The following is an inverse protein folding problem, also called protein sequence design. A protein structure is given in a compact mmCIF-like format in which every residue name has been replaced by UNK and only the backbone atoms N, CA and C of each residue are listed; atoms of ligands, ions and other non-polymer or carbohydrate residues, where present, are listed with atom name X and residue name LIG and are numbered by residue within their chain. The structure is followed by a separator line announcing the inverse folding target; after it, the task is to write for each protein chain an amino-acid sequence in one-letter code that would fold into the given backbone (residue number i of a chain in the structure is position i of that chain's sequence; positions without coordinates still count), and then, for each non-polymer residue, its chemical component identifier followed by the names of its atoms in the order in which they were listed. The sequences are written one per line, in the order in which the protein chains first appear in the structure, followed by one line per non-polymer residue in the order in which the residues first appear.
data_IF_718858563585
#
_entry.id   IF_718858563585
#
_cell.length_a   1.000
_cell.length_b   1.000
_cell.length_c   1.000
_cell.angle_alpha   90.00
_cell.angle_beta   90.00
_cell.angle_gamma   90.00
#
_symmetry.space_group_name_H-M   'P 1'
#
loop_
_entity.id
_entity.type
_entity.pdbx_description
1 polymer ?
#
# COMPACT_ATOMS: atom_id res chain seq x y z
N UNK A 1 -0.18 17.09 20.70
CA UNK A 1 1.02 16.78 20.39
C UNK A 1 0.78 15.89 19.22
N UNK A 2 0.54 17.22 17.70
CA UNK A 2 0.30 15.74 16.56
C UNK A 2 1.51 15.14 16.65
N UNK A 3 1.25 14.01 16.48
CA UNK A 3 2.37 12.56 15.53
C UNK A 3 2.99 13.43 14.40
N UNK A 4 4.29 12.97 14.26
CA UNK A 4 5.00 13.55 13.16
C UNK A 4 4.32 12.31 12.06
N UNK A 5 3.68 12.50 11.11
CA UNK A 5 4.06 11.86 9.85
C UNK A 5 4.96 11.02 9.39
N UNK A 6 5.05 9.61 9.23
CA UNK A 6 6.00 8.82 8.79
C UNK A 6 6.73 9.01 7.84
N UNK A 7 6.19 10.16 6.50
CA UNK A 7 6.17 10.70 5.24
C UNK A 7 7.72 11.30 5.47
N UNK A 8 6.85 12.66 6.42
CA UNK A 8 7.75 13.55 6.66
C UNK A 8 9.37 13.38 7.59
N UNK A 9 8.87 11.80 8.42
CA UNK A 9 10.26 11.42 8.81
C UNK A 9 11.56 10.64 7.85
N UNK A 10 10.76 10.19 6.92
CA UNK A 10 11.42 9.70 5.89
C UNK A 10 12.03 10.74 5.40
N UNK A 11 11.46 11.86 4.66
CA UNK A 11 11.46 12.74 4.01
C UNK A 11 13.46 13.61 4.58
N UNK A 12 13.30 13.61 5.92
CA UNK A 12 13.91 14.43 6.95
C UNK A 12 15.20 13.34 6.50
N UNK A 13 15.16 12.22 6.96
CA UNK A 13 16.15 11.08 6.96
C UNK A 13 17.12 11.14 5.59
N UNK A 14 16.07 11.13 4.63
CA UNK A 14 16.44 11.24 3.35
C UNK A 14 17.53 12.18 2.87
N UNK A 15 16.84 13.06 2.84
CA UNK A 15 17.15 14.70 2.87
C UNK A 15 18.84 14.68 3.24
N UNK A 16 18.97 14.32 4.53
CA UNK A 16 20.37 14.60 5.71
C UNK A 16 21.03 13.45 4.73
N UNK A 17 20.73 12.51 4.75
CA UNK A 17 21.73 11.13 4.37
C UNK A 17 21.48 10.25 3.24
N UNK A 18 22.18 10.47 1.90
CA UNK A 18 21.35 9.98 0.60
C UNK A 18 21.64 8.73 0.40
N UNK A 19 22.71 7.66 1.22
CA UNK A 19 23.11 6.36 1.65
C UNK A 19 21.21 6.08 2.24
N UNK A 20 20.10 6.77 2.79
CA UNK A 20 19.15 5.81 2.89
C UNK A 20 18.51 5.87 2.06
N UNK A 21 18.48 7.21 0.94
CA UNK A 21 17.42 7.34 -0.21
C UNK A 21 17.67 6.25 -1.17
N UNK A 22 19.12 5.58 -1.13
CA UNK A 22 19.46 4.60 -1.94
C UNK A 22 18.73 3.23 -1.46
N UNK A 23 19.21 2.93 0.25
CA UNK A 23 18.80 2.04 0.41
C UNK A 23 17.22 1.52 0.58
N UNK A 24 16.30 2.74 0.63
CA UNK A 24 15.05 2.97 0.81
C UNK A 24 14.61 2.26 -0.66
N UNK A 25 15.03 3.12 -1.85
CA UNK A 25 14.76 2.58 -3.35
C UNK A 25 15.19 1.28 -3.81
N UNK A 26 16.24 0.42 -2.70
CA UNK A 26 16.68 -1.02 -3.24
C UNK A 26 15.84 -1.89 -2.82
N UNK A 27 15.33 -1.33 -1.29
CA UNK A 27 14.35 -2.70 -0.68
C UNK A 27 12.90 -2.37 -0.99
N UNK A 28 12.16 -1.51 -1.75
CA UNK A 28 10.98 -1.07 -2.13
C UNK A 28 11.09 -2.08 -3.67
N UNK A 29 12.46 -1.84 -4.51
CA UNK A 29 12.26 -3.48 -5.05
C UNK A 29 12.58 -4.44 -4.61
N UNK A 30 12.12 -5.22 -3.58
CA UNK A 30 11.98 -6.10 -2.54
C UNK A 30 12.96 -6.36 -1.84
N UNK A 31 13.18 -7.37 -1.04
CA UNK A 31 14.15 -8.36 -0.20
C UNK A 31 15.65 -8.07 -0.32
N UNK A 32 16.22 -7.44 0.46
CA UNK A 32 17.88 -7.35 -0.01
C UNK A 32 18.88 -7.33 1.26
N UNK A 33 20.04 -8.39 0.88
CA UNK A 33 21.44 -8.40 1.85
C UNK A 33 22.22 -7.47 2.12
N UNK A 34 22.97 -7.46 2.75
CA UNK A 34 23.65 -6.00 3.15
C UNK A 34 24.81 -6.35 2.04
N UNK A 35 25.37 -7.07 1.64
CA UNK A 35 26.50 -6.81 0.55
C UNK A 35 25.65 -6.06 -0.98
N UNK A 36 23.98 -6.36 -1.52
CA UNK A 36 23.35 -5.49 -2.35
C UNK A 36 23.10 -4.50 -2.41
N UNK A 37 23.13 -4.08 -0.68
CA UNK A 37 22.72 -2.63 -0.11
C UNK A 37 24.30 -1.86 -0.26
N UNK A 38 24.97 -1.86 0.07
CA UNK A 38 26.54 -1.55 -0.28
C UNK A 38 27.34 -1.47 -1.28
N UNK A 39 27.14 -2.49 -2.45
CA UNK A 39 27.01 -2.35 -3.74
C UNK A 39 26.04 -1.17 -4.41
N UNK A 40 25.00 -0.93 -3.96
CA UNK A 40 24.09 0.25 -4.93
C UNK A 40 25.20 1.53 -4.40
N UNK A 41 24.92 1.37 -2.87
CA UNK A 41 25.68 2.44 -2.42
C UNK A 41 27.06 2.79 -3.08
N UNK A 42 27.80 1.79 -3.29
CA UNK A 42 28.79 2.25 -3.72
C UNK A 42 28.53 2.40 -5.26
N UNK A 43 27.90 2.18 -6.43
CA UNK A 43 27.87 2.10 -7.78
C UNK A 43 27.27 3.77 -7.60
N UNK A 44 25.95 4.24 -6.44
CA UNK A 44 25.88 5.54 -6.38
C UNK A 44 27.07 6.54 -6.38
N UNK A 45 28.21 6.54 -5.27
CA UNK A 45 29.38 7.03 -4.91
C UNK A 45 29.88 7.37 -5.92
N UNK A 46 30.63 6.19 -6.59
CA UNK A 46 31.20 6.13 -7.67
C UNK A 46 30.93 6.66 -9.07
N UNK A 47 29.77 6.75 -9.13
CA UNK A 47 28.87 7.45 -10.34
C UNK A 47 28.95 9.39 -10.17
N UNK A 48 28.56 9.46 -8.94
CA UNK A 48 28.76 10.96 -8.21
C UNK A 48 30.37 11.34 -8.48
N UNK A 49 31.42 10.70 -7.86
CA UNK A 49 32.50 11.05 -8.09
C UNK A 49 33.07 11.29 -9.71
N UNK A 50 32.59 10.49 -10.11
CA UNK A 50 33.10 10.28 -11.61
C UNK A 50 33.07 11.79 -12.71
N UNK A 51 31.03 12.09 -12.04
CA UNK A 51 30.51 13.24 -12.71
C UNK A 51 31.29 14.52 -11.68
N UNK A 52 31.75 14.27 -10.81
CA UNK A 52 32.75 15.38 -10.09
C UNK A 52 34.61 15.40 -10.65
N UNK A 53 34.60 14.72 -11.69
CA UNK A 53 35.92 14.48 -12.10
C UNK A 53 37.12 13.55 -11.86
N UNK A 54 36.49 13.31 -10.74
CA UNK A 54 37.63 11.77 -9.97
C UNK A 54 38.38 11.34 -10.27
N UNK A 55 39.74 10.89 -10.81
CA UNK A 55 40.01 10.06 -11.77
C UNK A 55 39.40 8.37 -11.70
N UNK A 56 39.49 7.54 -12.68
CA UNK A 56 38.92 6.60 -12.79
C UNK A 56 39.91 5.34 -11.91
N UNK A 57 41.25 5.82 -11.14
CA UNK A 57 41.88 4.84 -10.67
C UNK A 57 41.79 5.13 -8.94
N UNK A 58 41.09 6.28 -8.71
CA UNK A 58 40.34 6.52 -7.31
C UNK A 58 39.12 5.64 -7.12
N UNK A 59 38.32 6.20 -8.00
CA UNK A 59 37.05 5.78 -7.79
C UNK A 59 36.67 3.87 -8.09
N UNK A 60 37.68 3.19 -8.99
CA UNK A 60 37.92 1.86 -8.70
C UNK A 60 37.97 1.39 -7.61
N UNK A 61 38.90 2.11 -6.54
CA UNK A 61 39.29 1.92 -5.00
C UNK A 61 37.83 2.29 -4.35
N UNK A 62 36.95 3.30 -4.30
CA UNK A 62 36.29 3.23 -4.01
C UNK A 62 35.58 2.09 -3.15
N UNK A 63 35.09 2.16 -2.24
CA UNK A 63 34.40 0.93 -1.21
C UNK A 63 33.45 1.64 -0.34
N UNK A 64 32.39 0.81 -0.06
CA UNK A 64 31.42 1.55 1.19
C UNK A 64 31.73 0.38 2.40
N UNK A 65 32.47 1.43 3.28
CA UNK A 65 32.26 -0.03 4.15
C UNK A 65 31.50 -0.30 5.41
N UNK A 66 31.52 -1.64 6.18
CA UNK A 66 30.74 -1.77 6.83
C UNK A 66 29.99 -1.15 8.07
N UNK A 67 30.55 0.08 8.49
CA UNK A 67 30.00 0.90 9.59
C UNK A 67 29.18 1.51 8.86
N UNK A 68 29.02 1.97 7.85
CA UNK A 68 28.75 3.14 6.91
C UNK A 68 27.27 2.49 6.35
N UNK A 69 27.21 1.19 6.02
CA UNK A 69 25.74 0.56 6.17
C UNK A 69 25.28 0.54 7.12
N UNK A 70 25.65 -0.38 8.08
CA UNK A 70 25.37 -0.67 9.63
C UNK A 70 24.72 0.90 10.47
N UNK A 71 25.68 2.07 10.46
CA UNK A 71 24.54 3.39 10.28
C UNK A 71 23.56 3.08 10.45
N UNK A 72 23.33 3.29 9.08
CA UNK A 72 22.15 3.85 8.74
C UNK A 72 20.94 2.55 8.49
N UNK A 73 21.52 1.73 8.16
CA UNK A 73 20.24 0.03 8.60
C UNK A 73 19.85 0.43 9.90
N UNK A 74 20.57 0.66 10.85
CA UNK A 74 20.17 0.44 12.12
C UNK A 74 19.64 2.08 12.72
N UNK A 75 19.58 2.74 11.97
CA UNK A 75 18.68 4.28 12.00
C UNK A 75 17.06 3.71 11.41
N UNK A 76 17.25 3.43 9.99
CA UNK A 76 15.81 3.20 9.59
C UNK A 76 15.51 2.08 10.59
N UNK A 77 15.96 0.92 11.03
CA UNK A 77 15.04 -0.11 12.05
C UNK A 77 14.87 0.79 12.97
N UNK A 78 15.30 1.72 13.84
CA UNK A 78 15.26 2.49 14.95
C UNK A 78 13.69 3.15 14.54
N UNK A 79 13.38 3.48 13.25
CA UNK A 79 12.26 4.17 12.93
C UNK A 79 11.21 3.47 12.42
N UNK A 80 11.39 2.02 12.36
CA UNK A 80 10.41 1.13 11.63
C UNK A 80 10.08 1.05 10.50
N UNK A 81 10.83 1.51 9.61
CA UNK A 81 10.97 1.87 8.25
C UNK A 81 11.32 0.42 7.52
N UNK A 82 12.43 -0.15 8.23
CA UNK A 82 12.49 -1.49 7.71
C UNK A 82 12.84 -2.19 8.93
N UNK A 83 12.78 -3.71 8.25
CA UNK A 83 13.01 -4.91 9.70
C UNK A 83 14.32 -5.28 9.21
N UNK A 84 14.88 -6.23 9.82
CA UNK A 84 16.05 -7.46 9.16
C UNK A 84 15.98 -8.65 9.87
N UNK A 85 16.20 -9.24 9.41
CA UNK A 85 16.78 -11.12 10.44
C UNK A 85 18.17 -11.28 9.48
N UNK A 86 18.25 -12.48 10.35
CA UNK A 86 19.54 -13.32 9.86
C UNK A 86 18.78 -15.04 9.25
N UNK A 87 19.42 -14.75 8.12
CA UNK A 87 19.00 -16.01 7.44
C UNK A 87 20.58 -17.15 6.52
N UNK A 88 20.67 -17.93 7.64
CA UNK A 88 21.85 -18.45 7.42
C UNK A 88 23.42 -17.82 7.48
N UNK A 89 24.15 -17.84 6.83
CA UNK A 89 25.34 -16.57 6.65
C UNK A 89 24.87 -15.08 6.46
N UNK A 90 23.74 -14.88 5.99
CA UNK A 90 23.57 -13.65 5.55
C UNK A 90 22.40 -12.92 6.21
N UNK A 91 22.37 -11.54 6.42
CA UNK A 91 21.32 -10.63 6.98
C UNK A 91 20.40 -10.23 5.91
N UNK A 92 19.12 -10.18 6.03
CA UNK A 92 18.25 -9.61 4.91
C UNK A 92 17.34 -8.35 5.47
N UNK A 93 16.94 -7.52 4.21
CA UNK A 93 16.75 -6.37 5.04
C UNK A 93 15.43 -6.29 4.26
N UNK A 94 14.29 -5.96 4.79
CA UNK A 94 13.28 -5.23 3.86
C UNK A 94 12.46 -4.05 4.26
N UNK A 95 11.60 -3.67 3.76
CA UNK A 95 11.03 -2.17 4.27
C UNK A 95 9.80 -3.58 5.02
N UNK A 96 9.83 -2.45 5.79
CA UNK A 96 8.38 -3.00 7.20
C UNK A 96 6.98 -2.60 5.80
N UNK A 97 5.87 -3.59 5.98
CA UNK A 97 4.68 -3.05 5.33
C UNK A 97 4.05 -1.69 5.36
N UNK A 98 4.10 -1.37 6.80
CA UNK A 98 3.29 -0.19 6.75
C UNK A 98 4.27 0.71 6.36
N UNK A 99 5.57 0.90 6.20
CA UNK A 99 6.13 2.02 5.59
C UNK A 99 6.14 2.11 4.29
N UNK A 100 5.92 1.09 3.66
CA UNK A 100 6.19 1.23 2.04
C UNK A 100 5.41 2.11 1.36
N UNK A 101 3.94 2.52 1.31
CA UNK A 101 3.23 3.31 0.48
C UNK A 101 4.31 5.00 1.30
N UNK A 102 4.23 5.41 2.50
CA UNK A 102 5.18 6.37 2.65
C UNK A 102 6.24 6.21 1.58
N UNK A 103 7.51 5.25 2.13
CA UNK A 103 8.78 5.15 1.22
C UNK A 103 8.09 5.44 -0.19
N UNK A 104 7.66 4.82 -0.95
CA UNK A 104 7.07 5.34 -2.35
C UNK A 104 6.72 6.79 -2.63
N UNK A 105 5.42 7.19 -1.84
CA UNK A 105 5.15 8.62 -1.84
C UNK A 105 6.57 9.72 -1.96
N UNK A 106 7.56 9.16 -0.93
CA UNK A 106 8.61 10.61 -0.25
C UNK A 106 9.95 9.93 -1.77
N UNK A 107 9.98 8.99 -2.26
CA UNK A 107 10.56 8.59 -3.31
C UNK A 107 9.75 8.57 -5.07
N UNK A 108 8.51 9.08 -5.07
CA UNK A 108 7.94 9.26 -6.05
C UNK A 108 8.15 8.39 -6.73
N UNK A 109 8.02 7.03 -6.17
CA UNK A 109 7.84 5.33 -6.79
C UNK A 109 5.98 5.54 -7.02
N UNK A 110 5.40 5.06 -8.51
CA UNK A 110 4.38 4.92 -8.34
C UNK A 110 4.05 3.32 -8.73
N UNK A 111 3.12 2.22 -8.66
CA UNK A 111 3.18 1.37 -9.18
C UNK A 111 1.22 1.11 -9.64
N UNK A 112 1.22 0.15 -10.14
CA UNK A 112 -0.60 0.11 -10.52
C UNK A 112 -1.47 0.31 -9.22
N UNK A 113 -2.42 1.21 -9.42
CA UNK A 113 -3.56 1.54 -8.10
C UNK A 113 -4.12 -0.31 -8.70
N UNK A 114 -4.89 -0.13 -7.06
CA UNK A 114 -5.55 -1.10 -6.56
C UNK A 114 -6.79 -0.83 -5.86
N UNK A 115 -7.54 -0.52 -6.48
CA UNK A 115 -8.88 -0.16 -5.28
C UNK A 115 -9.34 -0.81 -4.39
N UNK A 116 -9.54 -0.57 -3.53
CA UNK A 116 -10.14 -1.35 -2.31
C UNK A 116 -11.81 -0.87 -1.75
N UNK A 117 -12.72 -1.92 -1.92
CA UNK A 117 -14.07 -1.22 -1.59
C UNK A 117 -14.42 -2.26 -0.70
N UNK A 118 -15.91 -1.98 -0.01
CA UNK A 118 -16.89 -2.84 0.44
C UNK A 118 -18.14 -2.32 -0.12
N UNK A 119 -18.80 -3.20 -0.40
CA UNK A 119 -20.26 -3.10 -0.77
C UNK A 119 -21.82 -3.81 0.39
N UNK A 120 -22.52 -3.24 0.88
CA UNK A 120 -23.43 -4.12 1.37
C UNK A 120 -24.34 -4.33 0.85
N UNK A 121 -24.74 -4.21 -0.01
CA UNK A 121 -25.76 -4.93 -1.29
C UNK A 121 -25.26 -5.63 -2.53
N UNK A 122 -26.04 -6.46 -3.11
CA UNK A 122 -25.60 -6.73 -4.34
C UNK A 122 -25.82 -5.33 -5.41
N UNK A 123 -26.99 -5.09 -5.47
CA UNK A 123 -27.47 -3.87 -5.81
C UNK A 123 -26.61 -2.41 -5.88
N UNK A 124 -25.72 -2.49 -4.78
CA UNK A 124 -24.76 -1.01 -4.95
C UNK A 124 -23.91 -1.30 -5.70
N UNK A 125 -23.72 -2.49 -6.60
CA UNK A 125 -22.03 -2.91 -8.07
C UNK A 125 -22.63 -1.73 -9.18
N UNK A 126 -23.82 -1.62 -9.26
CA UNK A 126 -24.10 -0.82 -10.46
C UNK A 126 -23.74 0.53 -10.48
N UNK A 127 -24.26 1.17 -9.27
CA UNK A 127 -23.96 2.96 -8.98
C UNK A 127 -22.58 2.85 -9.06
N UNK A 128 -21.86 1.99 -8.06
CA UNK A 128 -20.37 1.87 -7.51
C UNK A 128 -19.63 1.80 -9.29
N UNK A 129 -19.59 0.32 -9.89
CA UNK A 129 -18.64 0.87 -11.05
C UNK A 129 -19.30 1.47 -11.93
N UNK A 130 -20.28 2.20 -12.59
CA UNK A 130 -20.47 3.73 -13.20
C UNK A 130 -20.08 4.60 -12.49
N UNK A 131 -19.77 4.59 -11.59
CA UNK A 131 -19.02 6.28 -10.70
C UNK A 131 -17.72 5.76 -11.27
N UNK A 132 -17.13 4.68 -10.31
CA UNK A 132 -15.59 4.68 -11.09
C UNK A 132 -15.29 4.30 -12.46
N UNK A 133 -15.86 4.02 -13.63
CA UNK A 133 -15.77 4.14 -14.53
C UNK A 133 -15.48 5.51 -15.40
N UNK A 134 -16.85 6.41 -14.56
CA UNK A 134 -16.91 7.64 -15.42
C UNK A 134 -15.59 9.01 -14.20
N UNK A 135 -15.19 8.32 -13.63
CA UNK A 135 -14.29 9.25 -12.49
C UNK A 135 -12.79 8.84 -12.84
N UNK A 136 -12.68 10.33 -13.33
CA UNK A 136 -11.09 10.92 -13.94
C UNK A 136 -9.90 10.07 -13.07
N UNK A 137 -10.46 10.35 -11.93
CA UNK A 137 -8.87 10.53 -10.48
C UNK A 137 -9.03 9.06 -10.22
N UNK A 138 -9.53 8.30 -10.52
CA UNK A 138 -9.20 7.07 -10.20
C UNK A 138 -8.64 6.03 -11.37
N UNK A 139 -7.74 5.24 -11.95
CA UNK A 139 -7.85 4.50 -13.12
C UNK A 139 -7.05 3.28 -12.12
N UNK A 140 -8.08 2.11 -11.93
CA UNK A 140 -7.10 1.09 -11.53
C UNK A 140 -7.14 -0.30 -12.11
N UNK A 141 -6.00 -0.97 -11.87
CA UNK A 141 -5.69 -2.27 -12.98
C UNK A 141 -6.53 -3.69 -11.73
N UNK A 142 -6.90 -2.88 -10.73
CA UNK A 142 -6.88 -4.48 -9.64
C UNK A 142 -8.13 -3.37 -8.84
N UNK A 143 -9.27 -4.42 -8.75
CA UNK A 143 -10.55 -4.07 -7.98
C UNK A 143 -10.20 -5.25 -7.00
N UNK A 144 -10.73 -4.63 -5.41
CA UNK A 144 -10.65 -5.83 -4.44
C UNK A 144 -11.84 -4.56 -3.75
N UNK A 145 -12.94 -6.30 -3.77
CA UNK A 145 -14.40 -6.04 -2.74
C UNK A 145 -14.46 -6.84 -1.63
N UNK A 146 -14.53 -6.60 -0.17
CA UNK A 146 -15.15 -6.97 0.82
C UNK A 146 -16.43 -7.16 0.94
N UNK A 147 -16.95 -7.80 1.17
CA UNK A 147 -18.13 -7.97 1.25
C UNK A 147 -18.97 -9.32 2.43
N UNK A 148 -19.84 -8.65 3.20
CA UNK A 148 -20.13 -9.79 4.03
C UNK A 148 -20.90 -11.34 3.14
N UNK A 149 -20.63 -12.58 4.13
CA UNK A 149 -20.55 -13.53 3.67
C UNK A 149 -22.28 -13.87 3.52
N UNK A 150 -23.26 -13.85 4.47
CA UNK A 150 -24.73 -13.59 4.13
C UNK A 150 -24.92 -12.95 3.12
N UNK A 151 -24.50 -11.41 3.17
CA UNK A 151 -25.71 -11.23 1.65
C UNK A 151 -25.08 -11.52 0.51
N UNK A 152 -24.26 -11.94 -0.05
CA UNK A 152 -22.75 -12.24 -1.02
C UNK A 152 -23.19 -13.92 -1.59
N UNK A 153 -23.96 -14.71 -0.76
CA UNK A 153 -24.37 -16.04 -1.15
C UNK A 153 -24.01 -16.67 -2.72
N UNK A 154 -24.10 -18.20 -2.51
CA UNK A 154 -24.46 -18.84 -4.03
C UNK A 154 -25.63 -18.39 -4.89
N UNK A 155 -25.64 -17.82 -6.26
CA UNK A 155 -26.38 -17.31 -6.97
C UNK A 155 -26.41 -15.77 -7.45
N UNK A 156 -25.40 -14.78 -6.23
CA UNK A 156 -25.52 -13.35 -6.42
C UNK A 156 -24.64 -13.13 -7.82
N UNK A 157 -24.61 -12.30 -8.49
CA UNK A 157 -23.68 -12.66 -9.75
C UNK A 157 -22.53 -10.95 -9.20
N UNK A 158 -21.44 -11.18 -9.44
CA UNK A 158 -20.60 -10.78 -9.00
C UNK A 158 -19.14 -10.17 -10.75
N UNK A 159 -20.10 -10.28 -11.40
CA UNK A 159 -19.76 -9.36 -12.71
C UNK A 159 -19.62 -8.01 -12.93
N UNK A 160 -18.75 -7.48 -12.17
CA UNK A 160 -18.89 -6.16 -12.37
C UNK A 160 -18.78 -5.71 -13.39
N UNK A 161 -17.98 -6.32 -14.57
CA UNK A 161 -17.75 -6.00 -16.05
C UNK A 161 -19.15 -5.88 -16.64
N UNK A 162 -20.52 -6.66 -16.10
CA UNK A 162 -21.44 -6.05 -16.82
C UNK A 162 -22.32 -4.54 -16.82
N UNK A 163 -21.96 -4.07 -16.08
CA UNK A 163 -22.33 -2.83 -15.50
C UNK A 163 -21.23 -1.39 -16.18
N UNK A 164 -20.04 -1.62 -16.81
CA UNK A 164 -19.47 -0.72 -17.22
C UNK A 164 -20.28 -0.48 -18.55
N UNK A 165 -20.75 0.85 -18.89
CA UNK A 165 -20.98 1.26 -19.69
C UNK A 165 -20.53 1.47 -20.92
N UNK A 166 -21.15 0.81 -21.99
CA UNK A 166 -20.89 0.35 -23.71
C UNK A 166 -19.76 1.82 -24.09
N UNK A 167 -19.93 2.65 -24.04
CA UNK A 167 -18.91 3.58 -24.47
C UNK A 167 -17.38 3.43 -23.46
N UNK A 168 -17.15 2.85 -21.98
CA UNK A 168 -16.74 2.80 -21.00
C UNK A 168 -15.10 1.69 -21.62
N UNK A 169 -14.51 2.29 -21.82
CA UNK A 169 -12.64 1.57 -22.07
C UNK A 169 -12.26 1.34 -20.60
N UNK A 170 -12.79 0.26 -19.39
CA UNK A 170 -11.73 0.21 -18.42
C UNK A 170 -11.26 -1.76 -18.65
N UNK A 171 -10.32 -2.29 -18.38
CA UNK A 171 -9.68 -3.60 -18.07
C UNK A 171 -9.07 -3.56 -16.44
N UNK A 172 -10.09 -3.97 -15.60
CA UNK A 172 -9.10 -3.96 -14.42
C UNK A 172 -9.32 -5.59 -14.01
N UNK A 173 -8.96 -6.23 -13.40
CA UNK A 173 -8.97 -7.73 -12.68
C UNK A 173 -9.95 -7.24 -11.09
N UNK A 174 -10.84 -8.17 -11.04
CA UNK A 174 -11.58 -8.35 -10.05
C UNK A 174 -11.49 -9.23 -8.93
N UNK A 175 -11.53 -8.88 -7.51
CA UNK A 175 -11.14 -10.09 -6.67
C UNK A 175 -12.63 -10.10 -4.94
N UNK A 176 -13.21 -10.60 -5.26
CA UNK A 176 -14.01 -10.77 -3.70
C UNK A 176 -14.05 -11.91 -3.11
N UNK A 177 -13.56 -10.53 -1.94
CA UNK A 177 -13.60 -11.49 -0.09
C UNK A 177 -14.52 -11.41 0.24
N UNK A 178 -15.30 -12.67 0.59
CA UNK A 178 -16.23 -12.93 1.53
C UNK A 178 -15.68 -12.90 2.99
N UNK A 179 -15.93 -11.88 3.72
CA UNK A 179 -15.67 -11.75 5.02
C UNK A 179 -16.58 -12.71 6.08
N UNK A 180 -16.06 -13.38 6.52
CA UNK A 180 -17.07 -14.69 7.56
C UNK A 180 -17.82 -13.57 8.49
N UNK A 181 -18.91 -14.47 8.59
CA UNK A 181 -20.01 -13.59 9.39
C UNK A 181 -19.98 -13.60 10.52
N UNK A 182 -19.25 -14.37 11.12
CA UNK A 182 -18.53 -14.07 12.88
C UNK A 182 -17.56 -13.36 13.09
N UNK A 183 -16.89 -13.28 11.62
CA UNK A 183 -16.17 -11.69 11.92
C UNK A 183 -16.60 -10.34 12.04
N UNK A 184 -17.96 -10.03 10.95
CA UNK A 184 -18.36 -9.55 10.83
C UNK A 184 -19.77 -8.64 11.42
N UNK A 185 -20.12 -9.90 12.38
CA UNK A 185 -21.48 -9.64 13.18
C UNK A 185 -22.71 -9.99 12.61
N UNK A 186 -23.96 -9.52 13.59
CA UNK A 186 -24.93 -9.39 12.61
C UNK A 186 -25.54 -7.74 13.20
N UNK A 187 -26.47 -6.41 12.25
CA UNK A 187 -27.20 -5.72 12.60
C UNK A 187 -28.59 -5.73 13.58
N UNK A 188 -28.78 -7.34 13.22
CA UNK A 188 -29.90 -8.32 13.53
C UNK A 188 -30.07 -9.12 14.79
N UNK A 189 -29.00 -9.53 14.93
CA UNK A 189 -28.90 -9.94 16.19
C UNK A 189 -27.61 -9.74 17.19
N UNK A 190 -27.99 -10.02 18.51
CA UNK A 190 -27.10 -9.39 19.44
C UNK A 190 -25.43 -10.40 19.42
N UNK A 191 -24.97 -10.69 18.36
CA UNK A 191 -23.60 -11.36 17.42
C UNK A 191 -22.52 -9.72 17.47
N UNK A 192 -22.56 -9.50 18.44
CA UNK A 192 -21.28 -8.51 18.22
C UNK A 192 -20.13 -9.24 17.60
N UNK A 193 -19.98 -8.63 16.18
CA UNK A 193 -18.92 -9.28 15.17
C UNK A 193 -17.36 -8.61 15.74
N UNK A 194 -16.31 -9.11 15.51
CA UNK A 194 -14.91 -8.86 16.02
C UNK A 194 -13.88 -7.95 15.04
N UNK A 195 -13.81 -6.29 16.04
CA UNK A 195 -13.08 -5.41 14.75
C UNK A 195 -11.62 -5.55 14.62
N UNK A 196 -10.83 -6.53 15.42
CA UNK A 196 -9.76 -6.53 15.32
C UNK A 196 -9.41 -8.28 14.58
N UNK A 197 -10.18 -9.16 14.57
CA UNK A 197 -10.11 -10.36 13.87
C UNK A 197 -10.82 -9.87 12.43
N UNK A 198 -11.50 -8.50 12.18
CA UNK A 198 -11.32 -8.40 10.91
C UNK A 198 -10.91 -7.92 10.24
N UNK A 199 -10.15 -6.68 11.04
CA UNK A 199 -8.56 -6.41 10.65
C UNK A 199 -7.60 -7.39 10.13
N UNK A 200 -7.76 -8.15 11.08
CA UNK A 200 -6.83 -9.45 10.36
C UNK A 200 -6.59 -10.08 9.52
N UNK A 201 -8.55 -10.28 8.76
CA UNK A 201 -8.69 -10.71 7.88
C UNK A 201 -8.40 -10.12 6.64
N UNK A 202 -8.84 -8.84 6.74
CA UNK A 202 -8.71 -7.74 5.49
C UNK A 202 -7.21 -7.97 5.15
N UNK A 203 -6.19 -7.00 6.35
CA UNK A 203 -4.75 -7.04 6.24
C UNK A 203 -4.17 -8.00 5.46
N UNK A 204 -4.49 -9.72 6.14
CA UNK A 204 -3.85 -10.75 5.72
C UNK A 204 -3.79 -10.33 4.23
N UNK A 205 -5.12 -10.67 3.82
CA UNK A 205 -5.95 -10.29 1.96
C UNK A 205 -4.83 -9.24 1.14
N UNK A 206 -4.39 -8.02 1.56
CA UNK A 206 -3.69 -6.85 1.41
C UNK A 206 -2.32 -6.96 1.29
N UNK A 207 -1.69 -7.33 2.25
CA UNK A 207 -0.35 -7.68 2.36
C UNK A 207 0.17 -8.10 1.23
N UNK A 208 -0.36 -9.15 0.82
CA UNK A 208 -0.16 -9.76 -0.55
C UNK A 208 -0.17 -9.26 -1.59
N UNK A 209 -0.39 -7.91 -1.48
CA UNK A 209 -0.67 -7.10 -3.23
C UNK A 209 0.08 -5.93 -2.62
N UNK A 210 0.13 -5.60 -1.52
CA UNK A 210 1.43 -4.61 -0.79
C UNK A 210 2.81 -4.36 -2.32
N UNK A 211 3.44 -5.31 -2.02
CA UNK A 211 4.37 -5.21 -2.80
C UNK A 211 4.54 -4.51 -4.37
N UNK A 212 3.04 -4.38 -4.59
CA UNK A 212 2.95 -4.73 -6.20
C UNK A 212 2.09 -3.64 -6.96
N UNK A 213 1.36 -3.27 -5.88
CA UNK A 213 -0.02 -2.11 -6.26
C UNK A 213 0.20 -1.32 -4.61
N UNK A 214 0.21 0.22 -5.60
CA UNK A 214 -0.43 1.38 -4.82
C UNK A 214 -2.20 0.97 -4.49
N UNK A 215 -2.42 1.23 -3.44
CA UNK A 215 -3.76 1.25 -2.80
C UNK A 215 -4.57 2.43 -2.52
N UNK A 216 -5.36 2.41 -2.94
CA UNK A 216 -6.66 3.48 -2.08
C UNK A 216 -7.96 2.59 -1.70
N UNK A 217 -8.55 3.36 -0.69
CA UNK A 217 -9.53 2.74 0.24
C UNK A 217 -10.84 3.66 0.17
N UNK A 218 -11.75 2.96 -0.45
CA UNK A 218 -13.03 3.41 -0.63
C UNK A 218 -14.13 3.20 0.66
N UNK A 219 -14.56 4.26 1.34
CA UNK A 219 -15.10 3.75 2.75
C UNK A 219 -16.71 4.29 2.59
N UNK A 220 -17.26 4.45 1.37
CA UNK A 220 -18.29 5.30 1.06
C UNK A 220 -19.55 4.32 1.67
N UNK A 221 -19.38 3.15 0.70
CA UNK A 221 -20.04 1.78 0.70
C UNK A 221 -19.39 0.72 2.00
N UNK A 222 -20.34 -0.34 2.30
CA UNK A 222 -20.16 -1.56 3.35
C UNK A 222 -20.79 -1.34 4.25
N UNK A 223 -20.76 -2.82 4.81
CA UNK A 223 -20.87 -2.94 6.24
C UNK A 223 -20.29 -2.48 7.45
N UNK A 224 -20.56 -1.62 8.67
CA UNK A 224 -20.11 -0.74 9.07
C UNK A 224 -18.73 -1.51 9.68
N UNK A 225 -18.40 -2.82 10.15
CA UNK A 225 -17.43 -3.25 10.97
C UNK A 225 -16.34 -3.38 9.45
N UNK A 226 -16.67 -3.49 8.48
CA UNK A 226 -15.31 -3.86 7.53
C UNK A 226 -15.05 -2.70 7.02
N UNK A 227 -16.17 -1.19 6.72
CA UNK A 227 -15.49 0.12 7.06
C UNK A 227 -14.65 0.75 7.94
N UNK A 228 -15.06 0.50 9.41
CA UNK A 228 -14.10 0.49 10.33
C UNK A 228 -13.01 -0.12 10.46
N UNK A 229 -12.81 -1.51 10.23
CA UNK A 229 -11.56 -2.47 9.75
C UNK A 229 -10.42 -2.14 8.64
N UNK A 230 -11.26 -0.96 7.83
CA UNK A 230 -10.43 -0.60 6.12
C UNK A 230 -9.79 0.83 6.23
N UNK A 231 -11.04 1.77 7.52
CA UNK A 231 -10.39 2.74 7.74
C UNK A 231 -9.09 2.81 8.26
N UNK A 232 -9.19 1.38 9.90
CA UNK A 232 -7.99 1.28 10.68
C UNK A 232 -6.72 0.65 9.80
N UNK A 233 -6.96 0.14 9.16
CA UNK A 233 -5.74 -0.31 8.26
C UNK A 233 -5.48 0.81 7.28
N UNK A 234 -6.06 1.85 6.86
CA UNK A 234 -5.73 2.62 5.66
C UNK A 234 -4.75 3.62 7.09
N UNK A 235 -5.41 3.66 7.99
CA UNK A 235 -4.01 5.01 9.19
C UNK A 235 -2.86 4.12 8.98
N UNK A 236 -3.37 2.93 9.71
CA UNK A 236 -1.90 2.32 10.14
C UNK A 236 -0.71 1.99 9.03
N UNK A 237 -1.49 2.38 7.71
CA UNK A 237 -0.32 1.78 6.24
C UNK A 237 -0.21 3.43 5.86
N UNK A 238 -0.46 4.07 5.89
CA UNK A 238 -0.97 5.22 5.78
C UNK A 238 -1.31 5.48 3.80
N UNK A 239 -2.43 4.23 3.70
CA UNK A 239 -2.82 4.40 2.49
C UNK A 239 -4.19 5.76 2.43
N UNK A 240 -3.96 6.03 1.52
CA UNK A 240 -5.10 7.31 1.57
C UNK A 240 -6.63 6.66 1.51
N UNK A 241 -7.44 6.86 2.36
CA UNK A 241 -8.89 6.65 2.49
C UNK A 241 -9.77 7.45 1.77
N UNK A 242 -10.92 7.77 1.69
CA UNK A 242 -11.73 8.46 1.14
C UNK A 242 -13.23 8.18 1.25
N UNK A 243 -14.91 9.08 1.38
CA UNK A 243 -15.69 8.75 1.26
C UNK A 243 -16.60 9.49 -0.03
N UNK A 244 -17.44 8.97 -0.94
CA UNK A 244 -17.98 9.93 -1.29
C UNK A 244 -19.33 9.77 -0.94
N UNK A 245 -20.29 11.57 -0.91
CA UNK A 245 -21.35 11.25 -0.47
C UNK A 245 -22.62 10.63 -1.18
N UNK A 246 -22.43 10.25 -2.49
CA UNK A 246 -23.09 9.24 -2.63
C UNK A 246 -22.50 8.99 -4.22
N UNK A 247 -22.72 7.57 -4.83
CA UNK A 247 -22.09 7.60 -6.34
C UNK A 247 -23.18 8.00 -7.19
N UNK A 248 -23.00 9.49 -7.55
CA UNK A 248 -24.01 10.14 -8.42
C UNK A 248 -22.98 10.23 -9.45
N UNK A 249 -22.96 9.83 -10.99
CA UNK A 249 -21.69 10.19 -11.77
C UNK A 249 -21.73 12.13 -12.06
N UNK A 250 -22.80 12.74 -11.40
CA UNK A 250 -23.07 14.07 -12.12
C UNK A 250 -23.10 14.62 -10.33
N UNK A 251 -22.89 14.44 -9.38
CA UNK A 251 -22.80 15.24 -8.16
C UNK A 251 -22.15 14.04 -7.32
N UNK A 252 -20.95 13.64 -6.93
CA UNK A 252 -20.46 12.59 -6.03
C UNK A 252 -19.30 14.29 -5.58
N UNK A 253 -19.16 14.70 -4.42
CA UNK A 253 -18.43 15.06 -3.52
C UNK A 253 -17.32 14.12 -2.63
N UNK A 254 -16.45 14.21 -3.00
CA UNK A 254 -14.73 13.32 -2.38
C UNK A 254 -14.73 13.90 -1.56
N UNK A 255 -14.36 13.35 0.39
CA UNK A 255 -13.99 13.87 1.11
C UNK A 255 -12.80 12.52 1.61
N UNK A 256 -11.64 13.33 2.12
CA UNK A 256 -10.67 12.35 2.06
C UNK A 256 -9.83 12.38 3.74
N UNK A 257 -9.46 11.72 4.20
CA UNK A 257 -9.36 10.90 5.51
C UNK A 257 -7.65 10.59 5.64
#
# INVERSE_FOLDING_TARGET
MTARSLDSTIEDEIATVVARRIILDQLEGGLKTGAELREAIAKHDKAAMLAEGVSAKKVAKHKVTSPKLYHNTKRLEKLGIIVSWKQSQYRLFELEPRAVHPVRRVLEISKPLMYVASLSKPEDQRPFVQWLVGNPHFNPKKLMVFVEAKHWTRGVSRIVDRFIPDEGFRRWTTEWREVPDNLTGTDEQQEFGNLQETCDFLENALLTYLPSHDMVFDLTLGPSLIVLALSKIAKDYSIPAFHVTMYDPDNSEISYF
#
